data_IF_668974138811
#
_entry.id   IF_668974138811
#
_cell.length_a   1.000
_cell.length_b   1.000
_cell.length_c   1.000
_cell.angle_alpha   90.00
_cell.angle_beta   90.00
_cell.angle_gamma   90.00
#
_symmetry.space_group_name_H-M   'P 1'
#
loop_
_entity.id
_entity.type
_entity.pdbx_description
1 polymer ?
#
# COMPACT_ATOMS: atom_id res chain seq x y z
N UNK A 1 -42.85 -23.35 -10.70
CA UNK A 1 -40.93 -23.34 -11.36
C UNK A 1 -40.83 -22.17 -11.75
N UNK A 2 -40.15 -21.51 -11.72
CA UNK A 2 -38.90 -20.46 -12.47
C UNK A 2 -38.70 -19.23 -11.83
N UNK A 3 -38.03 -19.40 -10.79
CA UNK A 3 -37.25 -18.63 -10.06
C UNK A 3 -35.95 -18.51 -10.53
N UNK A 4 -35.95 -17.51 -11.83
CA UNK A 4 -34.64 -17.23 -12.53
C UNK A 4 -33.77 -16.18 -11.51
N UNK A 5 -33.28 -17.13 -10.74
CA UNK A 5 -32.57 -16.21 -10.16
C UNK A 5 -31.27 -15.80 -10.70
N UNK A 6 -31.63 -15.00 -11.22
CA UNK A 6 -30.10 -14.37 -12.24
C UNK A 6 -29.47 -13.71 -11.31
N UNK A 7 -28.40 -14.50 -11.03
CA UNK A 7 -26.98 -14.39 -10.44
C UNK A 7 -27.13 -13.11 -10.96
N UNK A 8 -27.28 -11.83 -10.12
CA UNK A 8 -26.66 -10.42 -10.22
C UNK A 8 -25.33 -10.76 -10.03
N UNK A 9 -23.99 -10.85 -11.39
CA UNK A 9 -23.02 -10.65 -10.80
C UNK A 9 -22.73 -9.44 -10.01
N UNK A 10 -22.33 -9.21 -8.96
CA UNK A 10 -21.60 -8.20 -8.43
C UNK A 10 -20.78 -7.26 -9.08
N UNK A 11 -21.19 -6.91 -9.91
CA UNK A 11 -19.64 -6.03 -10.70
C UNK A 11 -19.23 -4.82 -9.96
N UNK A 12 -17.86 -5.37 -9.69
CA UNK A 12 -17.03 -4.28 -8.78
C UNK A 12 -17.13 -3.12 -9.34
N UNK A 13 -17.12 -1.79 -8.14
CA UNK A 13 -16.89 -0.28 -8.80
C UNK A 13 -15.72 -0.19 -9.89
N UNK A 14 -15.97 0.40 -10.75
CA UNK A 14 -15.12 0.25 -12.11
C UNK A 14 -13.67 0.73 -11.29
N UNK A 15 -13.48 2.18 -10.31
CA UNK A 15 -12.73 2.04 -10.04
C UNK A 15 -11.44 0.85 -9.41
N UNK A 16 -12.62 -0.09 -8.40
CA UNK A 16 -11.78 -1.17 -8.26
C UNK A 16 -11.02 -1.89 -9.37
N UNK A 17 -11.68 -2.12 -10.14
CA UNK A 17 -11.85 -2.82 -11.04
C UNK A 17 -10.34 -2.31 -12.34
N UNK A 18 -10.44 -0.89 -12.16
CA UNK A 18 -9.40 -0.29 -12.99
C UNK A 18 -7.88 -0.03 -11.85
N UNK A 19 -8.02 0.12 -10.34
CA UNK A 19 -6.96 -0.59 -9.74
C UNK A 19 -6.27 -1.75 -9.80
N UNK A 20 -7.32 -2.84 -9.39
CA UNK A 20 -7.15 -4.17 -9.79
C UNK A 20 -6.31 -4.59 -10.53
N UNK A 21 -6.45 -4.17 -11.98
CA UNK A 21 -5.91 -4.31 -13.47
C UNK A 21 -4.43 -3.55 -13.82
N UNK A 22 -4.48 -2.41 -13.12
CA UNK A 22 -3.40 -1.74 -12.92
C UNK A 22 -2.28 -2.55 -11.59
N UNK A 23 -2.82 -3.06 -10.61
CA UNK A 23 -1.97 -4.03 -10.13
C UNK A 23 -1.21 -4.89 -10.59
N UNK A 24 -2.27 -5.69 -10.59
CA UNK A 24 -2.14 -6.96 -11.87
C UNK A 24 -0.82 -6.75 -12.86
N UNK A 25 -1.04 -5.47 -13.27
CA UNK A 25 0.06 -5.71 -14.55
C UNK A 25 1.05 -5.09 -14.02
N UNK A 26 1.40 -4.02 -12.65
CA UNK A 26 2.56 -4.32 -12.32
C UNK A 26 3.09 -5.25 -11.49
N UNK A 27 2.13 -6.45 -11.15
CA UNK A 27 2.85 -7.65 -10.37
C UNK A 27 3.19 -8.73 -11.47
N UNK A 28 2.47 -8.24 -12.22
CA UNK A 28 3.11 -9.02 -13.99
C UNK A 28 4.26 -8.54 -14.32
N UNK A 29 4.50 -7.17 -14.37
CA UNK A 29 5.84 -7.31 -14.78
C UNK A 29 6.79 -7.13 -14.26
N UNK A 30 6.60 -6.92 -12.91
CA UNK A 30 7.84 -7.19 -11.92
C UNK A 30 8.68 -8.20 -12.03
N UNK A 31 8.54 -9.77 -11.95
CA UNK A 31 9.86 -10.64 -12.47
C UNK A 31 10.53 -10.20 -13.75
N UNK A 32 10.02 -9.46 -14.74
CA UNK A 32 10.28 -8.99 -15.77
C UNK A 32 11.60 -7.88 -15.52
N UNK A 33 10.96 -6.77 -14.69
CA UNK A 33 12.30 -5.99 -14.51
C UNK A 33 13.12 -6.89 -13.29
N UNK A 34 12.97 -7.44 -12.47
CA UNK A 34 13.80 -7.85 -11.38
C UNK A 34 14.91 -9.30 -12.43
N UNK A 35 14.17 -9.49 -13.45
CA UNK A 35 15.45 -10.64 -14.11
C UNK A 35 16.28 -9.31 -15.31
N UNK A 36 15.91 -8.49 -15.49
CA UNK A 36 16.49 -7.75 -16.40
C UNK A 36 17.48 -6.73 -15.71
N UNK A 37 17.52 -6.41 -14.26
CA UNK A 37 18.70 -5.15 -13.72
C UNK A 37 17.74 -5.26 -12.10
N UNK A 38 18.51 -7.18 -11.53
CA UNK A 38 18.40 -7.65 -10.52
C UNK A 38 19.05 -6.71 -9.42
N UNK A 39 20.50 -6.17 -9.92
CA UNK A 39 21.85 -5.23 -9.39
C UNK A 39 20.73 -4.39 -8.78
N UNK A 40 20.12 -3.25 -9.43
CA UNK A 40 18.93 -2.12 -9.66
C UNK A 40 17.53 -1.70 -8.75
N UNK A 41 17.25 -3.40 -9.09
CA UNK A 41 15.82 -3.20 -8.39
C UNK A 41 15.72 -4.18 -6.93
N UNK A 42 16.83 -4.74 -6.77
CA UNK A 42 16.75 -5.02 -4.99
C UNK A 42 17.05 -3.89 -4.37
N UNK A 43 17.76 -2.72 -4.45
CA UNK A 43 17.97 -1.48 -3.54
C UNK A 43 16.95 -0.68 -3.82
N UNK A 44 16.08 -0.96 -5.06
CA UNK A 44 14.70 0.07 -4.65
C UNK A 44 13.86 -1.01 -4.22
N UNK A 45 13.85 -1.79 -4.34
CA UNK A 45 12.55 -2.63 -3.72
C UNK A 45 12.70 -2.51 -1.99
N UNK A 46 14.01 -3.21 -1.63
CA UNK A 46 14.87 -2.82 -0.27
C UNK A 46 14.14 -1.27 0.04
N UNK A 47 14.38 -0.39 -0.23
CA UNK A 47 14.31 0.90 0.03
C UNK A 47 12.96 1.59 -0.09
N UNK A 48 12.15 0.88 -1.03
CA UNK A 48 10.32 1.09 -0.76
C UNK A 48 10.47 0.43 0.74
N UNK A 49 10.63 -0.62 0.62
CA UNK A 49 10.29 -1.57 2.28
C UNK A 49 10.57 -0.50 3.35
N UNK A 50 11.42 -0.27 3.21
CA UNK A 50 12.51 0.31 4.40
C UNK A 50 11.92 2.01 4.81
N UNK A 51 10.95 2.41 3.75
CA UNK A 51 10.88 3.96 3.94
C UNK A 51 8.88 3.29 4.07
N UNK A 52 8.22 2.39 3.51
CA UNK A 52 6.87 1.99 3.89
C UNK A 52 6.61 1.02 4.53
N UNK A 53 7.70 0.70 5.32
CA UNK A 53 7.25 -0.59 6.13
C UNK A 53 7.62 0.36 8.02
N UNK A 54 8.77 1.02 8.05
CA UNK A 54 9.79 1.40 8.98
C UNK A 54 9.07 2.46 9.82
N UNK A 55 8.83 3.69 8.40
CA UNK A 55 8.32 4.77 8.93
C UNK A 55 6.56 4.57 9.44
N UNK A 56 6.04 3.86 8.85
CA UNK A 56 4.51 3.63 9.44
C UNK A 56 4.42 3.01 10.98
N UNK A 57 5.44 2.06 10.92
CA UNK A 57 5.98 1.48 12.21
C UNK A 57 6.08 2.22 13.41
N UNK A 58 7.17 2.94 13.53
CA UNK A 58 7.52 4.15 14.20
C UNK A 58 6.29 5.31 14.65
N UNK A 59 5.57 5.43 13.80
CA UNK A 59 4.51 6.41 14.00
C UNK A 59 3.19 5.26 14.66
N UNK A 60 2.83 3.96 14.19
CA UNK A 60 2.47 3.19 15.07
C UNK A 60 2.77 3.14 16.82
N UNK A 61 4.16 3.00 16.55
CA UNK A 61 4.44 2.58 18.25
C UNK A 61 4.40 3.97 19.12
N UNK A 62 4.56 5.16 18.22
CA UNK A 62 4.12 6.67 18.86
C UNK A 62 2.84 6.75 19.20
N UNK A 63 1.92 6.26 18.27
CA UNK A 63 0.81 6.35 18.31
C UNK A 63 0.48 5.44 19.47
N UNK A 64 0.76 4.22 19.46
CA UNK A 64 0.13 3.52 20.84
C UNK A 64 0.52 3.93 21.92
N UNK A 65 1.93 4.42 22.03
CA UNK A 65 1.87 5.16 23.56
C UNK A 65 0.72 6.21 23.78
N UNK A 66 0.58 6.87 22.60
CA UNK A 66 -0.87 7.78 22.73
C UNK A 66 -1.93 7.32 23.24
N UNK A 67 -2.16 6.15 22.61
CA UNK A 67 -3.68 5.27 22.71
C UNK A 67 -3.01 4.59 24.56
N UNK A 68 -2.36 4.65 25.20
CA UNK A 68 -1.82 4.16 26.64
C UNK A 68 -2.80 5.49 26.96
N UNK A 69 -2.32 6.39 26.96
CA UNK A 69 -2.58 8.00 27.48
C UNK A 69 -3.93 8.61 27.09
N UNK A 70 -4.50 8.31 26.18
CA UNK A 70 -5.52 8.61 25.49
C UNK A 70 -6.50 7.33 25.01
N UNK A 71 -7.82 7.63 25.95
CA UNK A 71 -8.44 5.93 25.03
C UNK A 71 -9.06 6.25 23.97
N UNK A 72 -9.48 7.68 23.52
CA UNK A 72 -9.92 8.49 22.28
C UNK A 72 -8.82 8.27 21.17
N UNK A 73 -7.66 8.08 21.49
CA UNK A 73 -6.71 7.99 20.35
C UNK A 73 -7.64 7.02 19.20
N UNK A 74 -7.21 7.38 17.87
CA UNK A 74 -7.47 6.20 16.90
C UNK A 74 -5.83 5.90 16.21
N UNK A 75 -5.40 4.80 16.52
CA UNK A 75 -4.24 4.21 15.93
C UNK A 75 -3.90 3.91 14.13
N UNK A 76 -5.09 4.19 14.08
CA UNK A 76 -5.01 4.33 12.18
C UNK A 76 -4.88 5.64 11.75
N UNK A 77 -5.38 6.79 12.41
CA UNK A 77 -4.15 8.09 11.81
C UNK A 77 -2.89 8.30 12.35
N UNK A 78 -2.47 7.22 13.15
CA UNK A 78 -1.10 7.14 13.67
C UNK A 78 -0.81 6.97 12.59
N UNK A 79 -1.30 5.29 11.69
CA UNK A 79 -0.53 4.48 10.66
C UNK A 79 -0.89 5.09 9.37
N UNK A 80 -1.68 5.79 9.10
CA UNK A 80 -2.34 6.65 7.70
C UNK A 80 -1.27 7.86 7.84
N UNK A 81 -0.64 8.67 8.88
CA UNK A 81 -0.13 9.54 8.94
C UNK A 81 1.48 9.24 8.39
N UNK A 82 1.77 8.11 9.16
CA UNK A 82 3.09 7.73 8.84
C UNK A 82 3.19 7.24 6.95
N UNK A 83 2.07 6.48 6.76
CA UNK A 83 2.26 5.96 5.37
C UNK A 83 2.25 7.13 4.57
N UNK A 84 1.36 8.62 4.76
CA UNK A 84 1.74 9.47 4.23
C UNK A 84 2.94 10.30 4.02
N UNK A 85 3.48 10.22 4.82
CA UNK A 85 5.36 10.84 5.52
C UNK A 85 5.63 10.10 4.31
N UNK A 86 5.85 8.54 4.36
CA UNK A 86 6.39 7.50 3.63
C UNK A 86 6.53 7.88 1.66
N UNK A 87 4.98 8.54 1.95
CA UNK A 87 4.98 7.99 0.29
C UNK A 87 5.68 9.46 -0.38
N UNK A 88 5.54 10.52 0.51
CA UNK A 88 6.05 11.79 0.15
C UNK A 88 7.51 11.82 0.42
N UNK A 89 8.11 10.86 1.32
CA UNK A 89 9.45 11.12 1.51
C UNK A 89 10.41 10.13 -0.10
N UNK A 90 9.29 9.03 -0.10
CA UNK A 90 9.56 8.22 -1.53
C UNK A 90 9.10 8.77 -2.51
N UNK A 91 8.77 9.92 -2.65
CA UNK A 91 8.54 10.64 -4.04
C UNK A 91 9.18 11.60 -4.08
N UNK A 92 10.05 12.51 -3.27
CA UNK A 92 11.37 13.22 -2.94
C UNK A 92 12.17 12.65 -3.58
N UNK A 93 13.03 10.95 -3.15
CA UNK A 93 14.04 10.39 -3.24
C UNK A 93 14.01 9.73 -5.01
N UNK A 94 12.44 9.84 -5.64
CA UNK A 94 12.27 9.43 -6.78
C UNK A 94 12.70 10.48 -8.15
N UNK A 95 12.59 11.72 -7.28
CA UNK A 95 12.24 12.96 -8.26
C UNK A 95 13.92 14.05 -7.91
N UNK A 96 14.85 13.11 -7.33
CA UNK A 96 16.28 13.50 -7.14
C UNK A 96 16.92 13.00 -7.55
#
# INVERSE_FOLDING_TARGET
MNNVEMEEKKKFPKEITIALAVVGVLVSLAPVAIIQNEAAVLPVIFSLLMNFVLIPSIFLLFGGIQKLRDKQFNLWSAYYLGLFVAIVLAAQKLAA
#
